data_IF_468162235999
#
_entry.id   IF_468162235999
#
_cell.length_a   1.000
_cell.length_b   1.000
_cell.length_c   1.000
_cell.angle_alpha   90.00
_cell.angle_beta   90.00
_cell.angle_gamma   90.00
#
_symmetry.space_group_name_H-M   'P 1'
#
loop_
_entity.id
_entity.type
_entity.pdbx_description
1 polymer ?
#
# COMPACT_ATOMS: atom_id res chain seq x y z
N UNK A 1 -32.76 41.63 -5.54
CA UNK A 1 -32.57 40.56 -4.49
C UNK A 1 -30.71 41.42 -3.66
N UNK A 2 -30.61 41.39 -2.87
CA UNK A 2 -29.63 42.25 -2.00
C UNK A 2 -28.83 41.19 -2.81
N UNK A 3 -27.15 42.35 -3.22
CA UNK A 3 -25.60 41.57 -3.55
C UNK A 3 -25.04 40.89 -1.97
N UNK A 4 -25.29 41.41 -1.28
CA UNK A 4 -24.93 41.02 0.62
C UNK A 4 -25.28 39.63 0.57
N UNK A 5 -26.81 39.11 0.61
CA UNK A 5 -27.33 37.95 0.39
C UNK A 5 -26.68 37.33 -0.14
N UNK A 6 -26.06 37.13 -1.47
CA UNK A 6 -25.04 36.50 -2.72
C UNK A 6 -23.78 36.35 -2.18
N UNK A 7 -23.40 37.10 -1.66
CA UNK A 7 -22.22 37.23 -1.02
C UNK A 7 -21.96 36.10 -0.01
N UNK A 8 -22.89 36.35 0.55
CA UNK A 8 -23.07 35.14 2.05
C UNK A 8 -23.38 34.14 1.98
N UNK A 9 -23.97 33.58 0.59
CA UNK A 9 -24.28 32.39 0.30
C UNK A 9 -23.01 31.88 -0.04
N UNK A 10 -22.31 32.49 -1.16
CA UNK A 10 -20.80 31.91 -1.79
C UNK A 10 -19.56 31.64 -0.88
N UNK A 11 -19.88 32.94 0.30
CA UNK A 11 -18.75 32.96 1.41
C UNK A 11 -18.96 31.08 1.76
N UNK A 12 -20.56 31.10 2.51
CA UNK A 12 -20.74 29.41 3.10
C UNK A 12 -20.39 28.38 2.24
N UNK A 13 -20.90 28.77 1.03
CA UNK A 13 -20.72 27.66 0.22
C UNK A 13 -19.23 27.09 -0.17
N UNK A 14 -17.98 28.11 0.01
CA UNK A 14 -16.80 28.13 0.01
C UNK A 14 -16.31 27.23 1.04
N UNK A 15 -16.99 27.43 2.23
CA UNK A 15 -16.46 26.73 3.91
C UNK A 15 -16.86 25.40 4.16
N UNK A 16 -17.88 25.32 3.38
CA UNK A 16 -18.35 23.92 3.45
C UNK A 16 -17.62 22.89 2.04
N UNK A 17 -17.54 23.79 1.20
CA UNK A 17 -16.51 22.79 -0.10
C UNK A 17 -15.18 22.65 0.41
N UNK A 18 -14.51 23.31 1.55
CA UNK A 18 -13.28 23.52 2.23
C UNK A 18 -13.53 22.58 3.01
N UNK A 19 -14.05 22.85 3.78
CA UNK A 19 -14.40 21.70 4.77
C UNK A 19 -15.35 19.91 4.49
N UNK A 20 -15.63 19.56 2.99
CA UNK A 20 -15.94 19.02 2.65
C UNK A 20 -14.82 18.34 2.05
N UNK A 21 -13.79 18.98 1.67
CA UNK A 21 -12.44 18.73 0.80
C UNK A 21 -11.72 18.05 1.67
N UNK A 22 -11.35 18.97 3.12
CA UNK A 22 -10.90 18.18 4.16
C UNK A 22 -11.30 17.03 4.78
N UNK A 23 -12.85 16.77 5.06
CA UNK A 23 -13.64 15.51 5.35
C UNK A 23 -12.81 14.80 4.58
N UNK A 24 -13.57 14.73 2.94
CA UNK A 24 -12.21 13.22 2.11
C UNK A 24 -11.51 13.05 2.46
N UNK A 25 -10.52 13.88 2.61
CA UNK A 25 -8.82 13.33 2.74
C UNK A 25 -8.94 12.87 3.68
N UNK A 26 -9.75 13.48 5.07
CA UNK A 26 -9.45 12.37 6.33
C UNK A 26 -10.20 10.89 6.24
N UNK A 27 -10.96 11.08 5.52
CA UNK A 27 -12.07 9.32 5.04
C UNK A 27 -10.80 8.74 4.71
N UNK A 28 -10.06 9.22 3.66
CA UNK A 28 -9.27 8.25 3.02
C UNK A 28 -8.04 8.00 3.64
N UNK A 29 -7.15 9.57 4.43
CA UNK A 29 -6.15 8.88 5.07
C UNK A 29 -6.63 7.15 6.09
N UNK A 30 -7.92 7.66 6.96
CA UNK A 30 -8.14 6.97 7.74
C UNK A 30 -8.63 5.25 6.99
N UNK A 31 -9.10 5.30 5.78
CA UNK A 31 -9.12 3.59 5.06
C UNK A 31 -7.88 3.20 4.61
N UNK A 32 -7.18 4.38 4.25
CA UNK A 32 -5.68 3.62 4.28
C UNK A 32 -4.43 3.45 5.68
N UNK A 33 -5.08 3.89 7.11
CA UNK A 33 -4.47 3.18 8.15
C UNK A 33 -5.17 1.55 8.37
N UNK A 34 -6.31 1.57 7.65
CA UNK A 34 -7.15 0.63 8.81
C UNK A 34 -7.04 -0.62 7.38
N UNK A 35 -6.38 -0.41 6.15
CA UNK A 35 -6.14 -1.51 5.14
C UNK A 35 -5.73 -2.36 5.71
N UNK A 36 -5.49 -3.71 6.11
CA UNK A 36 -4.98 -4.83 6.17
C UNK A 36 -3.06 -4.83 5.34
N UNK A 37 -2.87 -5.78 6.35
CA UNK A 37 -1.86 -6.10 5.21
C UNK A 37 -1.66 -7.27 4.35
N UNK A 38 -2.84 -7.79 3.80
CA UNK A 38 -2.98 -8.37 2.56
C UNK A 38 -3.35 -8.05 1.45
N UNK A 39 -4.39 -6.88 1.89
CA UNK A 39 -5.07 -6.42 0.72
C UNK A 39 -3.49 -4.83 0.40
N UNK A 40 -3.03 -4.89 1.22
CA UNK A 40 -1.93 -3.85 0.88
C UNK A 40 -0.89 -4.39 0.02
N UNK A 41 -0.86 -6.07 0.38
CA UNK A 41 0.38 -6.59 0.02
C UNK A 41 -0.20 -7.20 -1.58
N UNK A 42 -1.03 -7.21 -1.51
CA UNK A 42 -1.85 -7.68 -2.72
C UNK A 42 -2.18 -6.41 -3.88
N UNK A 43 -2.44 -5.12 -3.69
CA UNK A 43 -2.07 -3.93 -4.20
C UNK A 43 -0.57 -3.99 -5.03
N UNK A 44 0.23 -3.71 -3.99
CA UNK A 44 1.55 -4.34 -4.35
C UNK A 44 1.89 -5.12 -5.02
N UNK A 45 1.77 -6.51 -5.20
CA UNK A 45 1.89 -7.50 -5.91
C UNK A 45 1.42 -6.69 -7.44
N UNK A 46 0.27 -6.41 -7.33
CA UNK A 46 -0.42 -6.08 -8.29
C UNK A 46 0.31 -4.74 -9.37
N UNK A 47 1.00 -4.34 -8.63
CA UNK A 47 1.93 -2.61 -9.41
C UNK A 47 3.20 -3.53 -9.71
N UNK A 48 3.76 -4.73 -9.38
CA UNK A 48 5.05 -5.30 -10.10
C UNK A 48 4.71 -6.30 -11.46
N UNK A 49 5.44 -6.15 -12.43
CA UNK A 49 5.19 -6.67 -13.52
C UNK A 49 5.62 -7.90 -12.95
N UNK A 50 4.90 -9.01 -14.17
CA UNK A 50 4.97 -10.39 -13.50
C UNK A 50 6.66 -10.81 -13.95
N UNK A 51 7.17 -10.37 -15.18
CA UNK A 51 8.52 -10.87 -15.06
C UNK A 51 9.54 -10.44 -13.89
N UNK A 52 9.22 -9.33 -13.28
CA UNK A 52 10.14 -9.24 -12.17
C UNK A 52 9.34 -10.28 -11.14
N UNK A 53 8.16 -10.51 -10.86
CA UNK A 53 7.92 -11.32 -9.37
C UNK A 53 8.52 -12.81 -10.13
N UNK A 54 8.62 -13.54 -11.12
CA UNK A 54 8.91 -14.58 -11.88
C UNK A 54 10.71 -14.59 -11.21
N UNK A 55 11.42 -13.40 -11.32
CA UNK A 55 13.02 -13.37 -11.03
C UNK A 55 12.73 -13.37 -9.49
N UNK A 56 11.62 -13.58 -8.76
CA UNK A 56 12.04 -13.69 -7.32
C UNK A 56 12.06 -12.05 -6.42
N UNK A 57 11.32 -11.78 -5.22
CA UNK A 57 11.20 -10.87 -4.88
C UNK A 57 11.72 -11.34 -3.36
N UNK A 58 12.60 -10.17 -2.62
CA UNK A 58 12.72 -10.45 -1.57
C UNK A 58 12.37 -9.69 -0.60
N UNK A 59 12.11 -9.76 0.66
CA UNK A 59 11.40 -9.52 1.87
C UNK A 59 11.54 -8.00 1.73
N UNK A 60 12.83 -7.27 2.17
CA UNK A 60 12.96 -6.21 2.16
C UNK A 60 12.79 -5.07 1.29
N UNK A 61 13.02 -5.64 -0.14
CA UNK A 61 12.39 -4.82 -1.48
C UNK A 61 10.75 -4.81 -0.71
N UNK A 62 9.77 -5.64 -0.25
CA UNK A 62 8.58 -5.75 -0.22
C UNK A 62 8.01 -4.46 1.13
N UNK A 63 9.01 -5.24 1.77
CA UNK A 63 9.21 -4.26 3.44
C UNK A 63 9.38 -2.67 2.50
N UNK A 64 10.11 -2.22 1.91
CA UNK A 64 10.04 -0.93 1.31
C UNK A 64 8.90 -0.47 0.57
N UNK A 65 8.27 -1.50 -0.09
CA UNK A 65 7.36 -0.85 -0.87
C UNK A 65 6.24 -0.76 -0.36
N UNK A 66 5.99 -1.36 1.29
CA UNK A 66 4.99 -1.70 1.97
C UNK A 66 4.90 -0.20 3.47
N UNK A 67 6.24 0.41 3.14
CA UNK A 67 6.27 1.28 3.99
C UNK A 67 5.69 2.69 3.36
N UNK A 68 4.68 2.91 3.77
CA UNK A 68 3.87 4.23 3.51
C UNK A 68 4.05 5.22 4.79
N UNK A 69 3.73 6.81 3.89
CA UNK A 69 3.71 8.02 5.00
C UNK A 69 3.31 7.47 6.79
N UNK A 70 2.51 6.92 6.75
CA UNK A 70 1.65 6.83 8.06
C UNK A 70 2.01 5.33 8.62
N UNK A 71 2.96 4.41 8.02
CA UNK A 71 3.01 3.29 8.53
C UNK A 71 4.55 3.43 9.10
N UNK A 72 4.73 2.15 9.66
CA UNK A 72 5.65 1.38 10.34
C UNK A 72 6.48 0.24 9.54
N UNK A 73 7.54 -0.23 9.83
CA UNK A 73 7.83 -1.58 9.12
C UNK A 73 6.69 -2.81 9.28
N UNK A 74 6.68 -3.09 8.07
CA UNK A 74 6.00 -4.76 8.46
C UNK A 74 6.94 -5.82 9.08
N UNK A 75 6.38 -6.77 10.29
CA UNK A 75 7.37 -7.77 10.68
C UNK A 75 7.47 -8.72 9.59
N UNK A 76 8.67 -9.20 9.37
CA UNK A 76 9.07 -10.12 8.23
C UNK A 76 8.31 -10.91 8.15
N UNK A 77 8.25 -11.99 9.20
CA UNK A 77 7.34 -13.07 10.35
C UNK A 77 5.57 -12.49 9.44
N UNK A 78 5.32 -11.58 9.50
CA UNK A 78 4.16 -11.33 9.21
C UNK A 78 4.00 -11.46 7.85
N UNK A 79 4.84 -11.04 7.32
CA UNK A 79 4.95 -10.69 5.58
C UNK A 79 4.99 -11.71 4.87
N UNK A 80 5.73 -12.50 5.63
CA UNK A 80 6.17 -13.87 4.76
C UNK A 80 4.76 -15.21 5.12
N UNK A 81 4.19 -15.32 5.79
CA UNK A 81 2.78 -15.73 6.16
C UNK A 81 1.87 -14.72 5.22
N UNK A 82 1.59 -13.55 5.00
CA UNK A 82 0.95 -13.22 4.13
C UNK A 82 1.14 -13.61 2.57
N UNK A 83 3.04 -13.79 2.43
CA UNK A 83 2.97 -13.89 1.28
C UNK A 83 2.32 -15.25 1.03
N UNK A 84 2.62 -16.22 1.64
CA UNK A 84 2.42 -18.10 1.78
C UNK A 84 0.79 -18.00 1.29
N UNK A 85 0.03 -16.77 1.79
CA UNK A 85 -1.52 -17.18 1.65
C UNK A 85 -1.54 -16.41 0.33
N UNK A 86 -0.61 -15.29 -0.30
CA UNK A 86 -1.05 -14.90 -1.82
C UNK A 86 -0.23 -15.99 -2.63
N UNK A 87 0.43 -17.44 -2.53
CA UNK A 87 0.27 -18.22 -2.98
C UNK A 87 2.23 -18.33 -3.80
N UNK A 88 3.25 -17.66 -2.53
CA UNK A 88 4.21 -17.35 -3.06
C UNK A 88 4.85 -18.71 -2.07
N UNK A 89 6.00 -19.30 -3.45
CA UNK A 89 6.90 -19.87 -1.95
C UNK A 89 8.72 -18.83 -2.22
N UNK A 90 9.08 -19.69 -0.57
CA UNK A 90 9.90 -19.25 -0.09
C UNK A 90 11.32 -19.98 -0.88
N UNK A 91 12.53 -19.72 -1.50
CA UNK A 91 13.30 -20.51 -2.40
C UNK A 91 14.78 -19.60 -1.94
N UNK A 92 15.65 -20.36 -1.10
CA UNK A 92 17.06 -20.20 -0.59
C UNK A 92 17.87 -20.15 -2.19
N UNK A 93 18.66 -19.04 -2.40
CA UNK A 93 19.47 -18.88 -3.39
C UNK A 93 20.83 -19.23 -2.65
N UNK A 94 21.30 -20.57 -3.00
CA UNK A 94 22.83 -21.11 -2.58
C UNK A 94 23.89 -20.62 -3.20
N UNK A 95 23.66 -19.88 -4.56
CA UNK A 95 24.43 -20.14 -5.24
C UNK A 95 25.10 -18.87 -5.85
N UNK A 96 24.28 -17.53 -5.03
CA UNK A 96 24.81 -15.89 -5.33
C UNK A 96 25.64 -15.35 -4.55
N UNK A 97 26.46 -14.10 -4.84
CA UNK A 97 27.58 -13.62 -4.04
C UNK A 97 27.04 -12.94 -2.56
N UNK A 98 25.29 -12.55 -3.01
CA UNK A 98 24.91 -11.80 -2.08
C UNK A 98 24.47 -13.06 -1.17
N UNK A 99 24.81 -13.97 -1.06
CA UNK A 99 24.84 -15.41 -0.67
C UNK A 99 23.55 -15.36 0.75
N UNK A 100 23.13 -16.36 1.05
CA UNK A 100 21.41 -16.18 1.84
C UNK A 100 20.62 -15.45 2.05
N UNK A 101 20.14 -14.74 0.86
CA UNK A 101 19.01 -14.41 0.61
C UNK A 101 17.99 -15.14 0.21
N UNK A 102 16.68 -14.78 1.76
CA UNK A 102 15.64 -15.81 0.90
C UNK A 102 14.71 -14.97 -0.50
N UNK A 103 14.38 -15.33 -1.24
CA UNK A 103 13.78 -15.28 -2.28
C UNK A 103 12.13 -15.60 -2.56
N UNK A 104 11.24 -15.23 -2.97
CA UNK A 104 10.01 -15.43 -2.75
C UNK A 104 9.44 -15.53 -4.43
N UNK A 105 9.14 -16.75 -4.58
CA UNK A 105 8.32 -17.05 -6.27
C UNK A 105 6.94 -17.12 -5.95
N UNK A 106 6.40 -16.59 -7.09
CA UNK A 106 4.80 -17.06 -6.98
C UNK A 106 4.82 -18.56 -7.71
N UNK A 107 3.84 -19.20 -7.27
CA UNK A 107 3.92 -20.74 -7.17
C UNK A 107 2.99 -21.02 -8.55
N UNK A 108 3.62 -21.22 -9.65
CA UNK A 108 2.88 -21.44 -10.48
C UNK A 108 1.47 -22.14 -10.32
N UNK A 109 0.63 -21.70 -10.78
CA UNK A 109 -1.12 -22.06 -10.89
C UNK A 109 -1.29 -23.29 -11.92
#
# INVERSE_FOLDING_TARGET
>A
MSYYISRLIEASEREEAELASQKATQVEDTRERLTPLQDRLARLLATIPAEVLAGGVSLSALQVGLKGRWRGSCHPGELGVALRKAGFVRRRQWSDDDGFRSLWFPTEK
#
